data_IF_771202358610
#
_entry.id   IF_771202358610
#
_cell.length_a   1.000
_cell.length_b   1.000
_cell.length_c   1.000
_cell.angle_alpha   90.00
_cell.angle_beta   90.00
_cell.angle_gamma   90.00
#
_symmetry.space_group_name_H-M   'P 1'
#
loop_
_entity.id
_entity.type
_entity.pdbx_description
1 polymer ?
#
# COMPACT_ATOMS: atom_id res chain seq x y z
N UNK A 1 -1.32 1.85 22.14
CA UNK A 1 -1.02 0.98 21.30
C UNK A 1 -0.94 2.20 19.92
N UNK A 2 -0.50 2.84 19.20
CA UNK A 2 -0.60 3.79 18.10
C UNK A 2 -0.46 3.08 17.06
N UNK A 3 0.58 1.97 16.61
CA UNK A 3 1.06 1.74 15.53
C UNK A 3 -0.13 0.95 14.95
N UNK A 4 -0.93 -0.05 15.38
CA UNK A 4 -2.48 -0.55 14.99
C UNK A 4 -3.54 -0.99 15.48
N UNK A 5 -4.86 -0.56 14.44
CA UNK A 5 -4.38 -1.11 13.04
C UNK A 5 -4.34 0.21 12.36
N UNK A 6 -4.17 -0.04 11.38
CA UNK A 6 -3.54 1.46 10.12
C UNK A 6 -5.06 1.84 9.80
N UNK A 7 -5.08 3.34 9.53
CA UNK A 7 -6.33 3.88 8.99
C UNK A 7 -5.92 4.52 7.31
N UNK A 8 -6.64 4.28 6.52
CA UNK A 8 -6.51 4.21 4.79
C UNK A 8 -7.84 4.55 4.64
N UNK A 9 -7.64 6.03 3.97
CA UNK A 9 -9.22 6.12 2.79
C UNK A 9 -8.81 6.11 1.70
N UNK A 10 -9.52 5.67 0.56
CA UNK A 10 -9.68 5.48 -0.78
C UNK A 10 -10.49 5.97 -1.49
N UNK A 11 -10.04 6.41 -2.73
CA UNK A 11 -11.00 6.83 -4.16
C UNK A 11 -10.67 6.46 -5.36
N UNK A 12 -11.44 6.51 -6.41
CA UNK A 12 -11.45 5.80 -7.83
C UNK A 12 -10.21 7.02 -8.39
N UNK A 13 -9.45 6.32 -9.10
CA UNK A 13 -8.75 6.96 -9.87
C UNK A 13 -8.34 8.32 -10.25
N UNK A 14 -7.96 9.62 -9.98
CA UNK A 14 -7.98 10.62 -10.06
C UNK A 14 -6.71 11.20 -10.59
N UNK A 15 -6.51 12.25 -11.58
CA UNK A 15 -5.40 12.71 -11.66
C UNK A 15 -4.83 13.99 -10.77
N UNK A 16 -3.45 13.80 -9.92
CA UNK A 16 -2.95 14.33 -8.82
C UNK A 16 -1.03 14.58 -9.35
N UNK A 17 -1.02 16.23 -8.57
CA UNK A 17 0.45 16.35 -8.72
C UNK A 17 1.12 15.06 -7.51
N UNK A 18 1.77 14.58 -7.49
CA UNK A 18 2.91 14.07 -6.36
C UNK A 18 3.67 15.16 -5.93
N UNK A 19 3.91 14.47 -4.53
CA UNK A 19 5.13 15.55 -3.33
C UNK A 19 5.95 15.55 -4.51
N UNK A 20 6.89 14.99 -5.33
CA UNK A 20 7.77 14.85 -6.13
C UNK A 20 8.11 16.22 -7.16
N UNK A 21 6.67 16.97 -7.20
CA UNK A 21 6.03 17.42 -8.23
C UNK A 21 5.83 17.13 -9.74
N UNK A 22 6.23 15.63 -9.86
CA UNK A 22 5.68 14.56 -11.14
C UNK A 22 4.05 14.68 -11.05
N UNK A 23 3.34 14.87 -11.76
CA UNK A 23 1.63 14.11 -12.63
C UNK A 23 1.69 12.61 -12.90
N UNK A 24 0.96 11.80 -11.90
CA UNK A 24 0.14 11.27 -12.18
C UNK A 24 -1.41 11.40 -12.71
N UNK A 25 -1.49 10.80 -13.77
CA UNK A 25 -2.78 10.69 -14.77
C UNK A 25 -3.53 9.45 -14.15
N UNK A 26 -4.92 9.72 -14.11
CA UNK A 26 -5.94 8.39 -13.39
C UNK A 26 -5.83 7.36 -14.53
N UNK A 27 -5.47 7.44 -15.51
CA UNK A 27 -5.12 6.64 -16.62
C UNK A 27 -3.88 5.36 -16.09
N UNK A 28 -3.19 6.52 -15.35
CA UNK A 28 -2.19 5.12 -15.08
C UNK A 28 -2.28 4.67 -13.74
N UNK A 29 -3.10 4.71 -13.18
CA UNK A 29 -3.49 3.61 -11.79
C UNK A 29 -5.17 3.38 -11.48
N UNK A 30 -5.38 2.41 -10.89
CA UNK A 30 -6.39 1.53 -10.82
C UNK A 30 -7.68 2.53 -9.54
N UNK A 31 -6.43 3.23 -8.64
CA UNK A 31 -7.47 4.01 -7.34
C UNK A 31 -6.48 4.53 -6.72
N UNK A 32 -6.95 5.61 -5.94
CA UNK A 32 -5.96 6.77 -5.11
C UNK A 32 -6.16 5.53 -3.31
N UNK A 33 -5.23 5.96 -3.11
CA UNK A 33 -5.33 5.65 -1.26
C UNK A 33 -4.12 6.29 -0.88
N UNK A 34 -4.23 6.42 1.09
CA UNK A 34 -3.93 7.72 1.74
C UNK A 34 -4.17 6.89 2.95
N UNK A 35 -3.17 6.68 3.33
CA UNK A 35 -2.68 5.98 4.81
C UNK A 35 -2.22 6.46 5.59
N UNK A 36 -2.35 6.52 6.86
CA UNK A 36 -1.42 7.22 7.88
C UNK A 36 -0.85 6.15 9.35
N UNK A 37 0.00 6.97 9.55
CA UNK A 37 1.47 5.87 10.50
C UNK A 37 1.43 6.83 11.60
N UNK A 38 1.54 6.45 13.07
CA UNK A 38 1.87 7.94 14.38
C UNK A 38 1.41 8.53 14.06
N UNK A 39 0.21 8.49 13.56
CA UNK A 39 -0.64 10.15 14.04
C UNK A 39 -0.55 11.10 12.31
N UNK A 40 0.27 10.39 11.79
CA UNK A 40 0.42 11.41 10.02
C UNK A 40 0.31 11.08 9.11
N UNK A 41 0.18 11.55 7.81
CA UNK A 41 -0.25 11.02 6.62
C UNK A 41 1.18 10.50 5.72
N UNK A 42 1.28 9.31 5.48
CA UNK A 42 2.70 8.76 5.44
C UNK A 42 2.68 9.21 4.04
N UNK A 43 4.26 9.58 3.67
CA UNK A 43 4.63 10.02 2.80
C UNK A 43 4.49 9.62 1.33
N UNK A 44 4.69 8.54 1.31
CA UNK A 44 4.39 7.24 0.41
C UNK A 44 3.52 6.10 0.76
N UNK A 45 3.54 5.00 0.93
CA UNK A 45 3.25 4.09 1.73
C UNK A 45 3.29 2.78 2.53
N UNK A 46 3.12 2.10 3.50
CA UNK A 46 3.88 1.52 4.05
C UNK A 46 4.07 -0.20 3.53
N UNK A 47 4.60 -0.45 3.55
CA UNK A 47 4.60 -2.08 3.07
C UNK A 47 3.54 -3.29 3.12
N UNK A 48 3.47 -3.44 4.82
CA UNK A 48 2.12 -4.04 5.03
C UNK A 48 0.69 -3.06 5.07
N UNK A 49 0.63 -1.98 4.64
CA UNK A 49 -0.17 -1.76 4.26
C UNK A 49 -0.63 -1.68 2.92
N UNK A 50 0.42 -1.59 1.88
CA UNK A 50 0.21 -2.09 0.24
C UNK A 50 0.35 -3.49 0.61
N UNK A 51 0.41 -4.60 1.43
CA UNK A 51 -0.10 -5.81 1.53
C UNK A 51 -1.78 -5.91 1.78
N UNK A 52 -1.70 -4.80 2.65
CA UNK A 52 -3.49 -4.85 2.95
C UNK A 52 -4.54 -4.45 1.86
N UNK A 53 -3.91 -3.55 0.89
CA UNK A 53 -4.21 -2.54 0.01
C UNK A 53 -4.76 -3.64 -1.20
N UNK A 54 -3.35 -4.76 -1.43
CA UNK A 54 -3.37 -5.67 -2.75
C UNK A 54 -4.02 -7.06 -2.49
N UNK A 55 -4.52 -7.56 -1.01
CA UNK A 55 -5.65 -8.61 -0.65
C UNK A 55 -6.28 -7.54 -0.50
N UNK A 56 -6.94 -6.56 -0.34
CA UNK A 56 -8.54 -6.10 -0.27
C UNK A 56 -9.04 -5.80 -1.99
N UNK A 57 -8.00 -5.35 -2.31
CA UNK A 57 -8.05 -5.33 -3.75
C UNK A 57 -8.60 -6.76 -4.60
N UNK A 58 -8.35 -7.63 -4.30
CA UNK A 58 -8.37 -8.86 -4.58
C UNK A 58 -9.79 -9.94 -4.02
N UNK A 59 -10.50 -9.12 -3.15
CA UNK A 59 -11.37 -9.37 -2.60
C UNK A 59 -12.83 -8.69 -3.21
N UNK A 60 -13.55 -9.21 -3.66
CA UNK A 60 -14.48 -8.55 -4.42
C UNK A 60 -15.92 -8.21 -3.18
N UNK A 61 -16.20 -6.80 -3.75
CA UNK A 61 -16.64 -6.42 -2.54
C UNK A 61 -16.53 -5.67 -1.46
N UNK A 62 -14.89 -5.55 -1.14
CA UNK A 62 -14.47 -4.35 -0.75
C UNK A 62 -14.22 -3.30 -0.95
N UNK A 63 -14.40 -2.03 -0.34
CA UNK A 63 -13.98 -0.66 -0.67
C UNK A 63 -12.79 -0.62 -1.43
N UNK A 64 -11.44 -1.16 -1.14
CA UNK A 64 -10.42 -0.74 -2.19
C UNK A 64 -10.64 -1.49 -3.30
N UNK A 65 -11.59 -2.85 -3.26
CA UNK A 65 -11.66 -3.90 -4.68
C UNK A 65 -12.59 -2.42 -5.61
N UNK A 66 -13.80 -1.97 -4.65
CA UNK A 66 -14.63 -0.96 -5.63
C UNK A 66 -14.74 0.24 -5.59
N UNK A 67 -13.55 0.93 -5.36
CA UNK A 67 -12.72 2.04 -5.49
C UNK A 67 -11.46 1.72 -6.72
N UNK A 68 -11.33 0.61 -7.15
CA UNK A 68 -10.18 -0.19 -8.52
C UNK A 68 -11.41 -0.37 -9.46
N UNK A 69 -12.81 -0.03 -9.64
CA UNK A 69 -13.68 -0.30 -10.53
C UNK A 69 -14.24 -2.07 -10.25
N UNK A 70 -14.15 -2.42 -9.16
CA UNK A 70 -14.61 -3.87 -8.68
C UNK A 70 -13.84 -4.89 -9.82
N UNK A 71 -14.84 -6.38 -9.67
CA UNK A 71 -14.60 -7.63 -10.16
C UNK A 71 -12.99 -8.30 -9.48
N UNK A 72 -12.85 -9.32 -10.34
CA UNK A 72 -11.78 -9.77 -9.92
C UNK A 72 -10.79 -9.40 -10.36
N UNK A 73 -9.66 -8.95 -9.29
CA UNK A 73 -8.27 -8.84 -9.24
C UNK A 73 -6.84 -8.81 -8.60
N UNK A 74 -6.10 -9.68 -9.75
CA UNK A 74 -4.77 -10.06 -9.50
C UNK A 74 -3.60 -9.19 -8.76
N UNK A 75 -3.76 -7.71 -9.56
CA UNK A 75 -3.60 -6.37 -8.98
C UNK A 75 -4.04 -5.78 -9.03
N UNK A 76 -3.22 -4.51 -8.13
CA UNK A 76 -3.28 -3.04 -8.54
C UNK A 76 -2.12 -1.99 -8.57
N UNK A 77 -2.19 -1.04 -9.15
CA UNK A 77 -1.45 -0.13 -9.26
C UNK A 77 -2.25 1.26 -8.72
N UNK A 78 -1.97 1.51 -6.79
CA UNK A 78 -2.56 2.58 -6.33
C UNK A 78 -1.19 4.02 -6.56
N UNK A 79 -2.56 5.22 -6.75
CA UNK A 79 -1.53 6.23 -6.29
C UNK A 79 -1.80 6.43 -5.28
N UNK A 80 -0.66 6.94 -4.49
CA UNK A 80 -0.38 7.12 -2.79
C UNK A 80 0.88 8.85 -2.95
N UNK A 81 0.97 9.79 -2.26
CA UNK A 81 1.10 11.04 -1.88
C UNK A 81 2.84 11.33 -2.83
N UNK A 82 3.56 10.56 -2.95
CA UNK A 82 4.63 10.54 -3.29
C UNK A 82 4.98 9.50 -5.32
N UNK A 83 3.80 9.02 -5.24
CA UNK A 83 3.74 8.35 -7.18
C UNK A 83 2.52 7.40 -6.51
N UNK A 84 3.36 6.04 -7.74
CA UNK A 84 2.09 4.91 -7.79
C UNK A 84 3.08 3.83 -7.33
N UNK A 85 2.40 2.81 -6.93
CA UNK A 85 2.75 1.74 -6.49
C UNK A 85 1.64 0.07 -6.93
N UNK A 86 2.16 -0.33 -7.28
CA UNK A 86 1.62 -2.10 -8.15
C UNK A 86 1.97 -3.01 -6.99
N UNK A 87 0.90 -3.62 -6.83
CA UNK A 87 1.00 -4.86 -5.33
C UNK A 87 0.01 -6.15 -6.13
N UNK A 88 0.59 -6.84 -6.00
CA UNK A 88 -0.61 -7.78 -6.44
C UNK A 88 -1.47 -8.79 -5.33
N UNK A 89 -2.40 -9.43 -5.09
CA UNK A 89 -3.03 -10.86 -4.32
C UNK A 89 -3.11 -11.88 -4.91
N UNK A 90 -3.68 -12.70 -4.25
CA UNK A 90 -3.79 -13.93 -4.91
C UNK A 90 -4.88 -14.39 -4.02
N UNK A 91 -6.45 -14.25 -3.95
CA UNK A 91 -7.48 -14.83 -3.38
C UNK A 91 -8.60 -15.00 -3.52
N UNK A 92 -8.62 -16.53 -2.85
CA UNK A 92 -9.70 -17.61 -3.60
C UNK A 92 -10.91 -17.71 -2.16
N UNK A 93 -12.04 -18.09 -2.46
CA UNK A 93 -13.15 -18.48 -1.73
C UNK A 93 -12.72 -20.08 -1.08
N UNK A 94 -12.98 -20.32 -0.08
CA UNK A 94 -12.56 -21.65 0.06
C UNK A 94 -13.40 -22.03 1.51
N UNK A 95 -14.48 -22.79 1.35
CA UNK A 95 -15.40 -23.61 1.93
C UNK A 95 -16.49 -21.62 2.62
N UNK A 96 -16.90 -20.88 1.82
CA UNK A 96 -17.16 -19.19 1.78
C UNK A 96 -16.26 -18.19 2.56
N UNK A 97 -14.82 -18.99 3.07
CA UNK A 97 -14.20 -18.28 3.38
C UNK A 97 -13.14 -17.59 2.75
N UNK A 98 -12.69 -16.26 2.57
CA UNK A 98 -11.53 -16.00 1.99
C UNK A 98 -10.22 -16.41 2.67
N UNK A 99 -9.39 -16.78 0.98
CA UNK A 99 -8.07 -17.47 2.03
C UNK A 99 -6.98 -16.83 0.65
N UNK A 100 -6.23 -15.90 1.31
CA UNK A 100 -4.90 -15.45 0.50
C UNK A 100 -4.01 -16.14 0.13
N UNK A 101 -3.48 -16.87 -0.88
CA UNK A 101 -2.45 -17.67 -1.38
C UNK A 101 -0.91 -16.76 -1.62
N UNK A 102 -1.25 -15.69 -2.07
CA UNK A 102 -0.04 -14.85 -2.32
C UNK A 102 -0.43 -13.48 -2.40
N UNK A 103 0.53 -12.71 -1.66
CA UNK A 103 0.81 -11.24 -1.86
C UNK A 103 1.99 -10.74 -2.44
N UNK A 104 1.59 -9.96 -3.30
CA UNK A 104 3.28 -9.75 -4.30
C UNK A 104 3.55 -8.17 -4.33
N UNK A 105 4.94 -7.99 -4.51
CA UNK A 105 5.42 -6.46 -4.35
C UNK A 105 6.60 -6.32 -5.33
N UNK A 106 6.83 -5.51 -6.08
CA UNK A 106 8.49 -5.02 -5.86
C UNK A 106 9.16 -4.20 -5.74
N UNK A 107 10.52 -4.39 -5.03
CA UNK A 107 10.79 -3.42 -3.96
C UNK A 107 12.25 -3.24 -5.02
N UNK A 108 13.24 -2.58 -3.88
CA UNK A 108 14.62 -2.44 -4.06
C UNK A 108 15.24 -1.94 -2.87
N UNK A 109 16.96 -2.46 -3.02
CA UNK A 109 17.45 -2.74 -1.52
C UNK A 109 19.09 -1.91 -1.94
N UNK A 110 19.73 -1.13 -0.88
CA UNK A 110 21.04 -0.69 -1.26
C UNK A 110 21.58 -0.28 0.25
N UNK A 111 22.95 -0.70 0.64
CA UNK A 111 23.50 -0.71 1.65
C UNK A 111 24.00 1.07 1.38
N UNK A 112 23.72 1.35 2.66
CA UNK A 112 23.92 3.14 2.62
C UNK A 112 25.14 3.30 3.57
N UNK A 113 25.27 2.61 4.29
CA UNK A 113 26.35 2.47 5.36
C UNK A 113 26.79 1.23 6.14
N UNK A 114 27.85 1.06 6.38
CA UNK A 114 28.57 -0.43 6.72
C UNK A 114 29.53 -0.04 7.77
N UNK A 115 29.02 -0.49 8.95
CA UNK A 115 30.02 -0.41 10.25
C UNK A 115 29.67 -0.36 11.55
N UNK A 116 29.86 0.38 12.73
CA UNK A 116 29.55 0.14 14.60
C UNK A 116 28.80 1.18 14.49
N UNK A 117 27.44 0.87 14.64
CA UNK A 117 26.44 1.77 15.50
C UNK A 117 26.92 1.88 17.13
N UNK A 118 27.43 2.98 17.38
CA UNK A 118 28.01 2.94 19.60
C UNK A 118 26.43 3.60 19.88
N UNK A 119 26.45 3.08 21.54
CA UNK A 119 25.62 3.95 21.93
C UNK A 119 25.90 3.79 23.65
N UNK A 120 25.91 5.13 24.61
CA UNK A 120 26.23 5.13 26.29
C UNK A 120 26.33 3.72 26.67
N UNK A 121 27.05 3.18 27.89
CA UNK A 121 27.17 2.63 28.78
C UNK A 121 26.23 2.38 29.43
N UNK A 122 25.13 3.69 29.78
CA UNK A 122 24.38 3.68 30.78
C UNK A 122 22.86 3.79 30.18
N UNK A 123 23.30 3.42 29.17
CA UNK A 123 21.03 3.32 28.16
C UNK A 123 21.20 2.01 27.70
N UNK A 124 22.18 0.65 28.46
CA UNK A 124 21.49 -0.27 27.98
C UNK A 124 21.18 -1.12 28.89
#
# INVERSE_FOLDING_TARGET
RQHTPKIAFVAKAKDYIASSGKEVISNDIDLLVRALSMGKLHHAMMGTAAVAIGTAAAVSGTLVNLAAGGGERQAVRFGHPSGTLRVGAEAKQVNGEWTVTKAIMSRSARIIMEGWVRVPASVV
#
